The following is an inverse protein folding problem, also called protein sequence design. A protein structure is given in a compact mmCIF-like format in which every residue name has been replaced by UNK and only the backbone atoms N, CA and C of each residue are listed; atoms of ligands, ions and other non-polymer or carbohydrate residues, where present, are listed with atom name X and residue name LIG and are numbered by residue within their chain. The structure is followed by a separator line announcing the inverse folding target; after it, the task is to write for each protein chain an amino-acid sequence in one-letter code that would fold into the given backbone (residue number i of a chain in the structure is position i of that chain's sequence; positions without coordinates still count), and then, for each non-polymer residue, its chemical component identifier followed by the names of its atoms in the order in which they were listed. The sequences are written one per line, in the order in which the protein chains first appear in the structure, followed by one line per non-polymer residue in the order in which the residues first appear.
data_IF_957260726629
#
_entry.id   IF_957260726629
#
_cell.length_a   1.000
_cell.length_b   1.000
_cell.length_c   1.000
_cell.angle_alpha   90.00
_cell.angle_beta   90.00
_cell.angle_gamma   90.00
#
_symmetry.space_group_name_H-M   'P 1'
#
loop_
_entity.id
_entity.type
_entity.pdbx_description
1 polymer ?
#
# COMPACT_ATOMS: atom_id res chain seq x y z
N UNK A 1 17.02 -26.44 -28.72
CA UNK A 1 16.27 -26.21 -27.32
C UNK A 1 14.88 -26.18 -27.86
N UNK A 2 13.57 -27.25 -27.50
CA UNK A 2 12.80 -27.41 -27.62
C UNK A 2 11.67 -25.90 -27.90
N UNK A 3 11.10 -25.73 -28.87
CA UNK A 3 10.00 -24.34 -29.10
C UNK A 3 9.45 -24.12 -27.76
N UNK A 4 8.62 -25.71 -27.24
CA UNK A 4 7.71 -25.64 -26.35
C UNK A 4 8.74 -25.23 -24.69
N UNK A 5 9.92 -25.75 -24.55
CA UNK A 5 10.40 -25.36 -23.31
C UNK A 5 10.60 -23.72 -23.43
N UNK A 6 10.73 -22.85 -24.72
CA UNK A 6 11.28 -21.56 -24.70
C UNK A 6 10.19 -20.79 -24.38
N UNK A 7 8.64 -21.20 -24.87
CA UNK A 7 7.63 -20.77 -24.58
C UNK A 7 6.99 -20.91 -23.29
N UNK A 8 7.30 -22.07 -22.75
CA UNK A 8 6.84 -22.28 -21.15
C UNK A 8 8.16 -21.20 -20.08
N UNK A 9 8.85 -21.53 -20.54
CA UNK A 9 9.89 -20.08 -19.92
C UNK A 9 9.73 -19.12 -19.68
N UNK A 10 9.13 -17.75 -20.90
CA UNK A 10 8.59 -17.19 -21.00
C UNK A 10 6.79 -16.91 -20.44
N UNK A 11 6.21 -17.88 -20.16
CA UNK A 11 5.28 -17.64 -19.29
C UNK A 11 5.35 -17.59 -17.92
N UNK A 12 6.79 -18.50 -17.37
CA UNK A 12 6.86 -18.11 -16.17
C UNK A 12 7.55 -17.23 -15.59
N UNK A 13 8.00 -16.37 -17.05
CA UNK A 13 8.69 -14.82 -16.35
C UNK A 13 7.54 -14.21 -16.23
N UNK A 14 6.81 -13.99 -17.21
CA UNK A 14 5.58 -13.32 -17.02
C UNK A 14 4.86 -13.47 -16.40
N UNK A 15 4.54 -14.77 -15.25
CA UNK A 15 3.93 -14.62 -14.16
C UNK A 15 4.55 -14.40 -13.10
N UNK A 16 5.47 -14.15 -12.76
CA UNK A 16 6.38 -13.78 -11.70
C UNK A 16 6.74 -12.65 -12.18
N UNK A 17 6.23 -11.91 -13.07
CA UNK A 17 6.53 -10.12 -13.38
C UNK A 17 5.27 -9.55 -12.82
N UNK A 18 3.91 -10.29 -13.40
CA UNK A 18 2.94 -10.03 -12.46
C UNK A 18 2.15 -10.25 -11.33
N UNK A 19 2.73 -11.33 -10.64
CA UNK A 19 2.72 -11.31 -9.27
C UNK A 19 3.22 -10.48 -8.87
N UNK A 20 4.52 -10.06 -8.70
CA UNK A 20 5.07 -8.86 -8.22
C UNK A 20 4.69 -7.03 -8.53
N UNK A 21 3.84 -7.25 -9.22
CA UNK A 21 3.19 -6.06 -9.70
C UNK A 21 1.44 -5.98 -8.91
N UNK A 22 1.32 -7.49 -8.45
CA UNK A 22 0.14 -7.15 -7.80
C UNK A 22 0.71 -7.00 -6.43
N UNK A 23 1.71 -7.75 -6.07
CA UNK A 23 1.74 -7.29 -4.18
C UNK A 23 2.44 -5.83 -4.30
N UNK A 24 2.95 -5.12 -5.24
CA UNK A 24 3.35 -3.37 -5.05
C UNK A 24 1.71 -2.74 -5.37
N UNK A 25 1.08 -3.49 -6.07
CA UNK A 25 -0.57 -2.20 -6.13
C UNK A 25 -0.97 -2.85 -4.54
N UNK A 26 -1.08 -3.79 -4.32
CA UNK A 26 -1.56 -4.29 -2.76
C UNK A 26 -1.11 -3.02 -1.92
N UNK A 27 0.36 -3.07 -1.76
CA UNK A 27 1.05 -1.93 -0.61
C UNK A 27 0.71 -0.84 -1.10
N UNK A 28 0.65 -0.32 -2.51
CA UNK A 28 0.24 1.31 -2.63
C UNK A 28 -1.33 1.43 -2.04
N UNK A 29 -2.37 0.48 -2.58
CA UNK A 29 -3.86 0.88 -1.96
C UNK A 29 -3.61 0.86 -0.60
N UNK A 30 -2.99 -0.06 0.15
CA UNK A 30 -2.73 -0.15 1.63
C UNK A 30 -2.06 1.05 2.02
N UNK A 31 -1.09 1.93 1.53
CA UNK A 31 -0.62 2.98 1.52
C UNK A 31 -1.67 4.07 2.07
N UNK A 32 -2.62 4.22 0.66
CA UNK A 32 -3.33 4.95 0.66
C UNK A 32 -4.40 5.30 1.60
N UNK A 33 -4.78 3.88 1.88
CA UNK A 33 -5.74 3.60 3.20
C UNK A 33 -5.02 3.86 4.48
N UNK A 34 -3.76 4.16 4.37
CA UNK A 34 -3.87 4.33 5.97
C UNK A 34 -3.76 5.80 6.09
N UNK A 35 -3.22 6.30 4.59
CA UNK A 35 -3.31 8.20 4.66
C UNK A 35 -4.72 8.68 5.07
N UNK A 36 -5.93 8.01 4.53
CA UNK A 36 -7.53 7.99 4.05
C UNK A 36 -7.52 7.78 6.05
N UNK A 37 -7.15 6.95 6.77
CA UNK A 37 -7.29 6.24 8.67
C UNK A 37 -6.79 7.71 9.22
N UNK A 38 -5.26 8.15 8.24
CA UNK A 38 -5.01 9.52 9.85
C UNK A 38 -5.92 10.47 9.55
N UNK A 39 -6.06 10.79 8.26
CA UNK A 39 -6.47 12.09 7.85
C UNK A 39 -8.42 11.82 7.75
N UNK A 40 -9.18 10.57 8.52
CA UNK A 40 -9.97 10.63 9.11
C UNK A 40 -10.31 11.00 10.82
N UNK A 41 -9.46 10.10 11.20
CA UNK A 41 -8.73 10.50 12.77
C UNK A 41 -8.81 11.83 12.79
N UNK A 42 -7.64 12.91 11.93
CA UNK A 42 -7.44 13.94 12.21
C UNK A 42 -9.32 15.00 12.11
N UNK A 43 -9.86 14.58 11.22
CA UNK A 43 -11.06 15.23 10.78
C UNK A 43 -12.08 15.36 12.16
N UNK A 44 -12.08 13.92 12.55
CA UNK A 44 -13.04 13.66 14.12
C UNK A 44 -12.33 14.38 14.93
N UNK A 45 -11.24 14.54 15.63
CA UNK A 45 -10.62 14.88 16.35
C UNK A 45 -10.87 16.63 16.06
N UNK A 46 -10.85 17.18 15.39
CA UNK A 46 -11.01 18.66 14.63
C UNK A 46 -12.74 19.01 15.46
N UNK A 47 -13.17 18.19 14.34
CA UNK A 47 -14.64 19.07 14.58
C UNK A 47 -15.66 18.12 15.36
N UNK A 48 -15.19 16.82 16.14
CA UNK A 48 -16.10 16.14 16.85
C UNK A 48 -15.87 16.17 18.11
N UNK A 49 -14.39 16.39 18.15
CA UNK A 49 -14.29 16.13 19.83
C UNK A 49 -13.88 15.15 20.02
N UNK A 50 -14.09 14.22 19.67
CA UNK A 50 -14.50 12.42 19.64
C UNK A 50 -12.85 11.93 20.57
N UNK A 51 -13.90 11.01 21.72
CA UNK A 51 -12.53 10.29 22.54
C UNK A 51 -11.98 9.06 21.63
N UNK A 52 -11.09 8.60 21.89
CA UNK A 52 -10.81 7.48 21.04
C UNK A 52 -11.18 6.35 20.49
N UNK A 53 -12.35 5.67 21.89
CA UNK A 53 -13.53 4.75 21.28
C UNK A 53 -14.01 5.29 20.40
N UNK A 54 -14.44 6.52 20.01
CA UNK A 54 -15.93 6.57 18.98
C UNK A 54 -15.09 6.80 18.10
N UNK A 55 -13.51 7.21 17.73
CA UNK A 55 -12.81 7.48 16.96
C UNK A 55 -12.78 6.17 15.97
N UNK A 56 -12.09 5.12 16.90
CA UNK A 56 -12.31 3.39 16.31
C UNK A 56 -13.05 3.34 15.66
N UNK A 57 -14.55 2.97 16.56
CA UNK A 57 -15.92 2.90 16.12
C UNK A 57 -16.23 3.53 14.45
N UNK A 58 -16.08 4.49 14.21
CA UNK A 58 -16.35 5.54 13.15
C UNK A 58 -15.50 5.22 12.09
N UNK A 59 -13.86 4.91 12.38
CA UNK A 59 -13.01 4.59 11.29
C UNK A 59 -13.49 2.97 11.17
N UNK A 60 -14.26 2.36 11.77
CA UNK A 60 -14.33 0.69 11.24
C UNK A 60 -15.52 0.67 10.69
N UNK A 61 -16.36 1.53 10.81
CA UNK A 61 -17.83 1.87 9.63
C UNK A 61 -17.18 2.55 8.24
N UNK A 62 -15.98 3.08 8.14
CA UNK A 62 -15.13 3.66 6.75
C UNK A 62 -14.61 2.59 6.05
N UNK A 63 -15.04 1.30 5.87
CA UNK A 63 -14.41 0.05 4.94
C UNK A 63 -13.29 0.31 4.38
N UNK A 64 -12.32 -0.61 5.39
CA UNK A 64 -10.89 -0.13 4.91
C UNK A 64 -10.45 -1.85 4.88
N UNK A 65 -9.91 -2.46 3.68
CA UNK A 65 -9.36 -3.47 3.16
C UNK A 65 -7.68 -3.80 3.87
N UNK A 66 -7.14 -2.43 3.95
CA UNK A 66 -6.06 -3.48 4.48
C UNK A 66 -5.81 -2.84 5.80
N UNK A 67 -6.46 -2.16 6.40
CA UNK A 67 -6.53 -1.97 7.93
C UNK A 67 -7.83 -2.74 8.91
N UNK A 68 -6.94 -2.84 9.79
CA UNK A 68 -7.90 -4.40 10.70
C UNK A 68 -8.19 -3.49 11.81
N UNK A 69 -9.28 -3.58 13.09
CA UNK A 69 -9.17 -3.04 13.98
C UNK A 69 -9.17 -4.14 15.23
N UNK A 70 -9.74 -5.08 14.69
CA UNK A 70 -9.71 -6.27 16.10
C UNK A 70 -9.05 -7.24 15.91
N UNK A 71 -8.01 -7.85 17.27
CA UNK A 71 -7.86 -6.92 18.53
C UNK A 71 -7.38 -5.82 18.90
N UNK A 72 -6.93 -5.64 17.68
CA UNK A 72 -5.98 -4.18 17.38
C UNK A 72 -5.88 -3.57 16.11
N UNK A 73 -6.08 -2.47 15.85
CA UNK A 73 -5.61 -1.50 14.62
C UNK A 73 -4.61 -2.44 14.18
N UNK A 74 -4.30 -2.62 13.18
CA UNK A 74 -3.26 -3.04 12.57
C UNK A 74 -3.21 -2.68 11.24
N UNK A 75 -2.18 -2.52 10.33
CA UNK A 75 -2.10 -2.42 8.66
C UNK A 75 -1.37 -3.78 8.19
N UNK A 76 -2.22 -4.35 7.20
CA UNK A 76 -2.06 -5.28 6.00
C UNK A 76 -0.18 -5.08 6.29
N UNK A 77 0.53 -7.19 6.25
CA UNK A 77 1.29 -7.25 6.18
C UNK A 77 2.65 -6.64 4.75
N UNK A 78 1.89 -6.68 3.53
CA UNK A 78 1.79 -5.91 2.32
C UNK A 78 2.61 -5.27 2.24
N UNK A 79 2.40 -3.81 3.09
CA UNK A 79 3.64 -2.83 3.38
C UNK A 79 4.76 -2.36 3.82
N UNK A 80 4.84 -3.63 4.58
CA UNK A 80 6.57 -4.06 5.02
C UNK A 80 6.82 -3.66 6.70
N UNK A 81 7.70 -4.02 7.25
CA UNK A 81 7.92 -3.67 8.45
C UNK A 81 8.10 -2.72 9.30
N UNK A 82 9.23 -2.03 8.32
CA UNK A 82 9.38 0.20 8.52
C UNK A 82 7.68 0.11 8.91
N UNK A 83 7.40 0.47 7.84
CA UNK A 83 5.70 0.94 7.48
C UNK A 83 4.80 0.57 8.72
N UNK A 84 5.02 -1.10 9.10
CA UNK A 84 3.77 -1.07 9.66
C UNK A 84 4.18 -0.73 11.40
N UNK A 85 5.31 -0.86 11.33
CA UNK A 85 5.52 0.24 12.56
C UNK A 85 5.29 1.06 12.78
N UNK A 86 6.24 1.93 11.75
CA UNK A 86 5.30 3.51 11.79
C UNK A 86 3.92 3.77 11.85
N UNK A 87 3.12 2.70 11.56
CA UNK A 87 1.50 3.09 11.50
C UNK A 87 1.05 2.62 13.12
N UNK A 88 1.65 1.42 13.71
CA UNK A 88 2.12 1.07 15.24
C UNK A 88 2.01 1.96 16.00
N UNK A 89 3.02 2.89 16.04
CA UNK A 89 3.43 3.98 16.68
C UNK A 89 2.53 5.00 16.28
N UNK A 90 1.90 5.60 15.46
CA UNK A 90 0.55 6.21 15.18
C UNK A 90 -0.47 5.93 16.15
N UNK A 91 -0.96 4.49 16.04
CA UNK A 91 -1.65 4.33 16.54
C UNK A 91 -1.79 4.34 18.27
N UNK A 92 -0.48 3.95 18.34
CA UNK A 92 -0.26 3.70 19.70
C UNK A 92 -0.33 5.00 21.04
N UNK A 93 0.57 6.37 20.11
CA UNK A 93 0.18 7.37 20.04
C UNK A 93 -0.45 8.75 20.17
N UNK A 94 -1.73 8.08 19.31
CA UNK A 94 -2.67 9.38 19.36
C UNK A 94 -3.86 8.94 20.58
N UNK A 95 -4.35 10.03 20.62
CA UNK A 95 -4.80 10.05 21.79
C UNK A 95 -4.26 10.59 23.58
N UNK A 96 -2.88 10.87 23.18
CA UNK A 96 -1.54 10.73 24.42
C UNK A 96 -1.61 12.17 25.09
N UNK A 97 -2.42 13.51 23.59
CA UNK A 97 -1.57 14.56 24.09
C UNK A 97 -3.36 15.76 24.02
N UNK A 98 -2.30 16.80 24.01
CA UNK A 98 -4.17 17.81 23.92
C UNK A 98 -4.31 17.61 22.13
N UNK A 99 -5.24 18.57 22.25
CA UNK A 99 -6.16 18.96 21.06
C UNK A 99 -5.03 19.28 19.68
N UNK A 100 -4.46 20.15 20.29
CA UNK A 100 -3.28 20.65 18.93
C UNK A 100 -2.38 20.14 18.77
N UNK A 101 -1.87 19.24 19.84
CA UNK A 101 -0.67 18.17 20.01
C UNK A 101 -1.10 16.87 18.90
N UNK A 102 -2.41 16.86 19.58
CA UNK A 102 -2.95 15.63 18.31
C UNK A 102 -3.21 15.83 16.98
N UNK A 103 -3.47 17.03 16.61
CA UNK A 103 -4.25 17.94 15.04
C UNK A 103 -2.45 17.82 14.32
N UNK A 104 -1.39 18.34 15.02
CA UNK A 104 -0.17 18.12 14.50
C UNK A 104 0.63 17.27 14.53
N UNK A 105 0.63 15.96 14.76
CA UNK A 105 1.03 14.85 15.02
C UNK A 105 0.44 14.06 13.82
N UNK A 106 -0.85 14.15 13.75
CA UNK A 106 -1.76 13.66 12.41
C UNK A 106 -0.94 14.01 11.20
N UNK A 107 -0.70 15.34 11.36
CA UNK A 107 -0.20 16.02 9.73
C UNK A 107 0.98 15.84 9.43
N UNK A 108 2.12 15.53 10.69
CA UNK A 108 3.51 14.83 10.62
C UNK A 108 3.26 13.33 9.91
N UNK A 109 1.90 12.57 10.31
CA UNK A 109 1.93 11.26 10.05
C UNK A 109 1.12 11.05 8.40
N UNK A 110 0.56 11.91 7.95
CA UNK A 110 0.00 12.02 7.03
C UNK A 110 0.80 12.52 6.15
N UNK A 111 1.80 13.54 6.08
CA UNK A 111 2.79 13.61 5.05
C UNK A 111 3.70 12.29 4.99
N UNK A 112 4.42 11.72 6.07
CA UNK A 112 5.28 10.70 6.03
C UNK A 112 4.60 9.45 5.13
N UNK A 113 3.35 9.30 5.40
CA UNK A 113 2.57 8.23 5.04
C UNK A 113 2.28 8.46 3.09
N UNK A 114 1.69 9.44 3.42
CA UNK A 114 1.75 10.20 1.38
C UNK A 114 3.44 10.01 1.43
N UNK A 115 4.64 10.61 1.77
CA UNK A 115 5.88 10.21 1.19
C UNK A 115 5.96 8.64 0.77
N UNK A 116 5.60 7.75 1.18
CA UNK A 116 5.50 5.97 1.11
C UNK A 116 4.56 5.81 0.39
N UNK A 117 3.14 6.08 0.41
CA UNK A 117 2.13 5.96 -0.76
C UNK A 117 3.20 6.55 -2.19
N UNK A 118 3.78 7.72 -2.34
CA UNK A 118 3.98 8.18 -3.43
C UNK A 118 5.41 7.55 -3.98
N UNK A 119 5.98 7.08 -3.03
CA UNK A 119 7.27 6.05 -3.35
C UNK A 119 7.08 5.13 -4.01
N UNK A 120 5.67 4.11 -3.63
CA UNK A 120 5.56 2.99 -3.93
C UNK A 120 4.50 2.83 -5.36
N UNK A 121 3.85 3.74 -5.48
CA UNK A 121 3.25 4.49 -7.15
C UNK A 121 4.01 4.79 -7.85
N UNK A 122 5.05 5.20 -7.49
CA UNK A 122 6.18 5.68 -8.26
C UNK A 122 7.05 4.17 -8.87
N UNK A 123 7.46 3.16 -8.05
CA UNK A 123 7.91 1.92 -7.57
C UNK A 123 6.58 1.16 -9.10
N UNK A 124 5.43 1.27 -8.64
CA UNK A 124 4.04 0.19 -9.50
C UNK A 124 4.42 0.87 -10.95
N UNK A 125 4.35 2.24 -10.88
CA UNK A 125 4.17 2.48 -12.82
C UNK A 125 5.65 2.45 -13.13
N UNK A 126 6.84 2.54 -12.73
CA UNK A 126 8.26 1.69 -13.02
C UNK A 126 7.92 0.39 -13.43
N UNK A 127 7.45 -0.61 -12.67
CA UNK A 127 7.65 -2.05 -13.10
C UNK A 127 7.15 -2.40 -14.09
N UNK A 128 5.43 -1.63 -14.09
CA UNK A 128 4.46 -1.82 -15.02
C UNK A 128 5.27 -2.04 -16.12
N UNK A 129 5.89 -0.38 -16.70
CA UNK A 129 6.49 -0.21 -17.70
C UNK A 129 7.29 -1.25 -18.41
N UNK A 130 8.49 -1.77 -17.43
CA UNK A 130 9.18 -2.53 -17.99
C UNK A 130 8.51 -4.01 -18.20
N UNK A 131 8.20 -4.49 -17.64
CA UNK A 131 7.53 -5.69 -17.48
C UNK A 131 6.59 -5.32 -19.34
N UNK A 132 5.68 -4.93 -19.33
CA UNK A 132 5.25 -4.04 -20.81
C UNK A 132 6.54 -4.62 -21.75
N UNK A 133 7.74 -3.61 -21.75
CA UNK A 133 8.48 -3.69 -22.63
C UNK A 133 9.44 -4.79 -23.19
N UNK A 134 9.36 -5.99 -21.74
CA UNK A 134 9.95 -7.04 -21.85
C UNK A 134 8.92 -8.06 -22.12
N UNK A 135 7.64 -8.26 -22.45
CA UNK A 135 6.34 -9.02 -22.56
C UNK A 135 7.10 -8.74 -24.24
N UNK A 136 6.91 -7.58 -24.82
CA UNK A 136 6.72 -7.07 -26.30
C UNK A 136 8.67 -7.72 -26.87
N UNK A 137 9.31 -7.76 -25.81
CA UNK A 137 10.74 -8.17 -26.81
C UNK A 137 10.91 -9.55 -26.10
N UNK A 138 9.80 -10.43 -25.81
CA UNK A 138 9.58 -11.86 -25.39
C UNK A 138 9.24 -12.47 -26.58
N UNK A 139 7.62 -11.97 -27.18
CA UNK A 139 7.11 -12.14 -28.11
C UNK A 139 7.88 -11.97 -29.65
N UNK A 140 8.29 -10.73 -29.75
CA UNK A 140 9.08 -10.92 -30.90
C UNK A 140 10.39 -11.93 -30.96
N UNK A 141 10.69 -12.12 -30.07
CA UNK A 141 11.89 -13.58 -29.92
C UNK A 141 11.26 -14.94 -30.52
N UNK A 142 10.00 -14.81 -29.85
CA UNK A 142 9.06 -15.76 -30.56
C UNK A 142 9.39 -16.05 -31.69
N UNK A 143 8.35 -14.77 -32.13
CA UNK A 143 8.50 -14.87 -33.46
C UNK A 143 9.08 -14.88 -34.58
N UNK A 144 10.74 -14.24 -34.25
CA UNK A 144 12.04 -14.88 -34.81
C UNK A 144 12.42 -16.47 -34.90
N UNK A 145 12.29 -17.13 -33.70
CA UNK A 145 12.66 -18.15 -33.39
C UNK A 145 11.83 -19.31 -33.78
N UNK A 146 10.48 -18.86 -34.49
CA UNK A 146 9.26 -19.96 -34.73
C UNK A 146 9.42 -19.72 -36.00
N UNK A 147 9.77 -19.12 -36.56
CA UNK A 147 9.40 -18.71 -38.42
C UNK A 147 11.09 -19.30 -39.03
#
# INVERSE_FOLDING_TARGET
MNIVSSIALAVAFILLGVNRIINIKKNTEALYEAVRFISSVKNNIRYLSMDYVSLVENAENENYSYITFHPEITISDCVGEKVKGEFLQFVQKIGTTDEDGQLNFCDEYIERFKGFYNESASKEKSKVNVIGAISVLCVMCALVLGG
#
